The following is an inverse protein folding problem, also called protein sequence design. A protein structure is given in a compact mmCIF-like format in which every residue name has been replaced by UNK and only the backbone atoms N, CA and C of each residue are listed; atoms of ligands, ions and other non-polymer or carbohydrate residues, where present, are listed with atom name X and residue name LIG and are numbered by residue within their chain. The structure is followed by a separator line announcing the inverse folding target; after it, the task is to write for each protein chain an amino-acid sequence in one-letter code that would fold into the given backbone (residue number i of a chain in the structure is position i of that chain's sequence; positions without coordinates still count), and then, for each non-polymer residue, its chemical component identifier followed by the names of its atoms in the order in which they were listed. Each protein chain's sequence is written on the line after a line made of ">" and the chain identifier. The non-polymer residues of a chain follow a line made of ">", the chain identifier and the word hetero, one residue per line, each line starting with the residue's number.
data_IF_761848893429
#
_entry.id   IF_761848893429
#
_cell.length_a   1.000
_cell.length_b   1.000
_cell.length_c   1.000
_cell.angle_alpha   90.00
_cell.angle_beta   90.00
_cell.angle_gamma   90.00
#
_symmetry.space_group_name_H-M   'P 1'
#
loop_
_entity.id
_entity.type
_entity.pdbx_description
1 polymer ?
#
# COMPACT_ATOMS: atom_id res chain seq x y z
N UNK A 1 6.84 17.41 26.89
CA UNK A 1 5.72 16.78 26.98
C UNK A 1 6.18 15.09 26.50
N UNK A 2 6.50 14.52 26.84
CA UNK A 2 6.57 12.93 26.83
C UNK A 2 5.44 12.06 26.77
N UNK A 3 5.17 11.91 25.43
CA UNK A 3 4.23 10.73 25.55
C UNK A 3 5.03 9.96 24.53
N UNK A 4 5.50 8.98 26.16
CA UNK A 4 5.51 7.26 25.78
C UNK A 4 4.37 6.59 25.81
N UNK A 5 4.38 6.62 24.47
CA UNK A 5 3.15 5.48 23.92
C UNK A 5 3.47 4.42 24.35
N UNK A 6 2.27 3.98 25.57
CA UNK A 6 2.45 2.66 26.42
C UNK A 6 2.35 1.72 25.37
N UNK A 7 2.57 0.65 26.14
CA UNK A 7 2.99 -1.07 25.76
C UNK A 7 1.95 -1.01 25.02
N UNK A 8 0.80 -0.83 25.18
CA UNK A 8 -0.62 -1.03 24.14
C UNK A 8 -1.19 -0.23 23.08
N UNK A 9 -0.44 0.49 22.68
CA UNK A 9 -0.29 0.95 21.11
C UNK A 9 0.80 0.72 20.25
N UNK A 10 1.47 0.38 20.85
CA UNK A 10 2.79 -0.82 20.44
C UNK A 10 2.03 -2.19 19.64
N UNK A 11 1.20 -2.87 20.28
CA UNK A 11 0.44 -3.77 19.96
C UNK A 11 -0.32 -3.78 18.82
N UNK A 12 -0.91 -2.49 18.38
CA UNK A 12 -1.63 -2.39 17.37
C UNK A 12 -0.89 -1.43 16.22
N UNK A 13 -0.17 -1.22 16.40
CA UNK A 13 0.93 -0.78 15.24
C UNK A 13 1.97 -2.14 14.62
N UNK A 14 2.24 -2.40 13.69
CA UNK A 14 3.21 -3.51 13.56
C UNK A 14 3.54 -3.23 11.59
N UNK A 15 5.35 -3.19 12.21
CA UNK A 15 6.00 -2.78 10.99
C UNK A 15 6.01 -4.26 10.29
N UNK A 16 5.87 -4.54 9.18
CA UNK A 16 6.53 -5.80 8.29
C UNK A 16 7.68 -5.48 7.16
N UNK A 17 9.02 -6.19 7.84
CA UNK A 17 10.00 -6.03 6.80
C UNK A 17 10.41 -7.32 6.40
N UNK A 18 11.05 -7.53 4.69
CA UNK A 18 10.90 -8.10 3.96
C UNK A 18 11.62 -9.89 4.80
N UNK A 19 13.20 -9.24 5.34
CA UNK A 19 13.84 -11.08 5.72
C UNK A 19 13.67 -10.97 7.18
N UNK A 20 14.09 -11.94 7.87
CA UNK A 20 14.25 -12.41 8.62
C UNK A 20 15.81 -11.27 9.89
N UNK A 21 16.57 -11.16 8.99
CA UNK A 21 17.86 -10.23 9.38
C UNK A 21 17.37 -8.89 10.05
N UNK A 22 16.61 -8.34 9.08
CA UNK A 22 15.69 -7.36 9.42
C UNK A 22 15.23 -7.24 10.71
N UNK A 23 14.13 -8.60 10.55
CA UNK A 23 13.96 -8.28 12.02
C UNK A 23 14.31 -8.16 13.11
N UNK A 24 15.31 -9.22 13.42
CA UNK A 24 16.17 -9.27 14.17
C UNK A 24 17.17 -8.12 15.05
N UNK A 25 17.46 -7.76 13.75
CA UNK A 25 18.66 -6.33 13.88
C UNK A 25 17.68 -5.02 14.56
N UNK A 26 16.08 -5.13 14.29
CA UNK A 26 15.07 -4.07 14.49
C UNK A 26 14.79 -4.54 15.87
N UNK A 27 14.54 -5.80 16.43
CA UNK A 27 14.23 -6.52 17.80
C UNK A 27 15.60 -6.06 18.74
N UNK A 28 16.88 -6.11 18.23
CA UNK A 28 17.81 -6.23 19.06
C UNK A 28 18.32 -4.42 19.39
N UNK A 29 17.55 -3.97 19.02
CA UNK A 29 17.33 -2.75 19.12
C UNK A 29 16.33 -1.63 20.24
N UNK A 30 15.41 -2.64 20.74
CA UNK A 30 14.30 -2.24 21.15
C UNK A 30 13.00 -1.87 20.43
N UNK A 31 12.84 -2.61 18.79
CA UNK A 31 11.55 -2.27 18.16
C UNK A 31 10.86 -3.42 18.69
N UNK A 32 10.18 -3.02 19.13
CA UNK A 32 9.12 -4.20 19.42
C UNK A 32 8.14 -5.02 18.29
N UNK A 33 7.38 -4.03 18.16
CA UNK A 33 6.28 -3.98 16.93
C UNK A 33 6.77 -4.15 15.49
N UNK A 34 7.65 -5.18 15.43
CA UNK A 34 8.00 -5.71 13.70
C UNK A 34 8.00 -7.32 13.34
N UNK A 35 7.69 -7.53 12.14
CA UNK A 35 7.54 -9.16 12.14
C UNK A 35 8.00 -9.24 10.30
N UNK A 36 8.38 -10.11 10.09
CA UNK A 36 9.36 -10.18 8.75
C UNK A 36 7.99 -11.44 8.43
N UNK A 37 8.33 -11.10 6.54
CA UNK A 37 7.73 -11.58 5.94
C UNK A 37 8.37 -13.01 5.31
N UNK A 38 9.27 -13.24 5.34
CA UNK A 38 10.34 -14.53 5.62
C UNK A 38 10.15 -14.81 3.81
N UNK A 39 10.51 -14.22 2.95
CA UNK A 39 9.88 -14.65 1.80
C UNK A 39 8.88 -15.33 1.21
N UNK A 40 7.89 -14.96 1.93
CA UNK A 40 6.86 -15.80 1.79
C UNK A 40 5.94 -14.80 1.12
N UNK A 41 5.03 -15.32 -0.26
CA UNK A 41 4.03 -13.94 -0.72
C UNK A 41 3.29 -14.12 -0.15
N UNK A 42 2.41 -12.62 0.37
CA UNK A 42 1.66 -12.42 1.82
C UNK A 42 0.47 -12.82 0.49
N UNK A 43 -0.92 -13.38 1.36
CA UNK A 43 -1.92 -13.70 0.77
C UNK A 43 -2.99 -13.10 1.85
N UNK A 44 -4.31 -12.40 1.26
CA UNK A 44 -5.51 -12.00 1.78
C UNK A 44 -5.76 -12.82 3.17
N UNK A 45 -5.33 -13.47 3.37
CA UNK A 45 -5.58 -14.10 4.96
C UNK A 45 -4.48 -13.80 5.74
N UNK A 46 -3.30 -13.71 5.42
CA UNK A 46 -2.50 -12.76 6.33
C UNK A 46 -2.66 -11.34 6.85
N UNK A 47 -3.37 -10.61 6.45
CA UNK A 47 -3.95 -9.32 6.26
C UNK A 47 -5.47 -9.44 7.62
N UNK A 48 -5.78 -10.84 7.31
CA UNK A 48 -7.46 -11.15 8.34
C UNK A 48 -6.57 -11.80 9.49
N UNK A 49 -5.63 -12.09 9.72
CA UNK A 49 -5.10 -12.98 10.91
C UNK A 49 -4.46 -11.92 11.78
N UNK A 50 -3.83 -11.02 11.44
CA UNK A 50 -2.98 -9.50 11.55
C UNK A 50 -4.31 -8.70 12.45
N UNK A 51 -5.20 -8.84 11.93
CA UNK A 51 -6.77 -7.82 12.03
C UNK A 51 -7.43 -8.57 13.22
N UNK A 52 -6.99 -9.70 13.15
CA UNK A 52 -7.94 -10.85 14.05
C UNK A 52 -6.76 -10.68 16.03
N UNK A 53 -5.72 -10.62 15.87
CA UNK A 53 -4.86 -10.34 16.53
C UNK A 53 -4.65 -9.01 17.09
N UNK A 54 -5.75 -8.37 16.67
CA UNK A 54 -5.23 -7.20 17.04
C UNK A 54 -4.79 -5.74 16.66
N UNK A 55 -3.95 -6.03 15.87
CA UNK A 55 -3.27 -4.80 15.00
C UNK A 55 -4.45 -4.26 13.86
N UNK A 56 -4.07 -3.04 14.39
CA UNK A 56 -4.78 -1.86 13.91
C UNK A 56 -4.49 -1.20 12.57
N UNK A 57 -2.73 -1.25 12.62
CA UNK A 57 -2.34 -0.57 11.41
C UNK A 57 -0.73 -1.55 10.99
N UNK A 58 -0.50 -1.56 9.62
CA UNK A 58 0.47 -2.10 9.30
C UNK A 58 1.00 -1.15 8.27
N UNK A 59 2.38 -1.03 8.87
CA UNK A 59 3.63 0.01 7.98
C UNK A 59 4.33 -1.40 7.28
N UNK A 60 4.13 -1.35 5.95
CA UNK A 60 5.15 -2.14 5.11
C UNK A 60 6.28 -1.69 4.67
N UNK A 61 7.75 -2.00 5.29
CA UNK A 61 8.78 -1.04 4.68
C UNK A 61 9.90 -2.15 3.92
N UNK A 62 10.00 -3.07 3.49
CA UNK A 62 10.44 -4.14 2.36
C UNK A 62 11.62 -3.20 1.80
N UNK A 63 12.59 -4.43 0.85
CA UNK A 63 13.77 -3.58 0.11
C UNK A 63 13.47 -2.97 -0.61
N UNK A 64 15.01 -2.06 -1.03
CA UNK A 64 14.69 -1.18 -2.26
C UNK A 64 15.43 -1.43 -2.97
N UNK A 65 14.71 -2.64 -3.67
CA UNK A 65 14.73 -2.94 -5.21
C UNK A 65 13.55 -2.92 -5.69
N UNK A 66 14.12 -4.08 -7.01
CA UNK A 66 12.40 -4.11 -7.68
C UNK A 66 11.87 -5.11 -7.42
N UNK A 67 12.72 -6.35 -6.30
CA UNK A 67 11.49 -7.44 -6.08
C UNK A 67 10.64 -7.01 -4.68
N UNK A 68 11.39 -5.91 -3.99
CA UNK A 68 10.66 -5.62 -2.69
C UNK A 68 9.91 -4.41 -3.07
N UNK A 69 9.56 -3.78 -3.91
CA UNK A 69 8.70 -2.94 -4.58
C UNK A 69 7.40 -4.02 -5.03
N UNK A 70 7.79 -4.63 -5.88
CA UNK A 70 6.79 -6.09 -6.19
C UNK A 70 5.91 -6.41 -5.03
N UNK A 71 7.13 -6.82 -4.02
CA UNK A 71 6.21 -7.58 -2.79
C UNK A 71 5.33 -6.45 -1.90
N UNK A 72 5.80 -5.21 -2.36
CA UNK A 72 4.70 -4.69 -1.39
C UNK A 72 3.52 -3.86 -2.20
N UNK A 73 3.94 -3.96 -3.64
CA UNK A 73 2.77 -3.52 -4.51
C UNK A 73 1.46 -5.24 -3.92
N UNK A 74 2.32 -6.22 -4.25
CA UNK A 74 0.94 -7.63 -3.91
C UNK A 74 0.88 -7.16 -2.41
N UNK A 75 1.24 -6.76 -1.40
CA UNK A 75 1.03 -6.75 0.07
C UNK A 75 -0.11 -5.83 0.23
N UNK A 76 -0.17 -4.49 -0.78
CA UNK A 76 -1.50 -3.80 -0.86
C UNK A 76 -2.74 -4.48 -1.50
N UNK A 77 -1.86 -5.02 -2.56
CA UNK A 77 -3.48 -5.84 -3.37
C UNK A 77 -4.34 -7.05 -2.45
N UNK A 78 -3.68 -7.23 -1.63
CA UNK A 78 -3.76 -8.73 -0.84
C UNK A 78 -4.13 -8.27 0.43
N UNK A 79 -4.07 -7.12 1.06
CA UNK A 79 -4.55 -6.10 2.17
C UNK A 79 -6.41 -5.99 1.71
N UNK A 80 -5.97 -5.04 0.14
CA UNK A 80 -7.74 -5.09 -0.25
C UNK A 80 -8.68 -5.84 -0.23
N UNK A 81 -8.26 -7.19 -0.94
CA UNK A 81 -9.10 -8.10 -1.08
C UNK A 81 -9.17 -8.89 0.13
N UNK A 82 -8.62 -8.60 1.50
CA UNK A 82 -9.29 -9.11 2.61
C UNK A 82 -10.70 -8.79 3.32
N UNK A 83 -11.41 -9.48 3.96
CA UNK A 83 -12.96 -8.84 4.20
C UNK A 83 -12.49 -7.97 4.93
N UNK A 84 -11.58 -8.12 6.61
CA UNK A 84 -10.78 -7.50 7.02
C UNK A 84 -9.25 -7.21 7.18
N UNK A 85 -9.15 -6.01 7.00
CA UNK A 85 -7.48 -5.87 7.19
C UNK A 85 -7.22 -4.69 8.17
N UNK A 86 -6.05 -4.65 8.98
CA UNK A 86 -5.63 -3.55 9.18
C UNK A 86 -5.25 -2.28 8.92
N UNK A 87 -5.23 -1.00 8.96
CA UNK A 87 -4.80 -0.01 7.91
C UNK A 87 -3.33 -0.18 6.94
N UNK A 88 -3.40 -0.22 5.85
CA UNK A 88 -2.23 -0.64 5.52
C UNK A 88 -1.33 0.95 4.98
N UNK A 89 -0.19 1.16 5.76
CA UNK A 89 0.60 1.83 5.18
C UNK A 89 2.00 1.72 4.99
N UNK A 90 2.64 2.34 3.75
CA UNK A 90 3.79 2.21 2.75
C UNK A 90 4.94 3.12 3.58
N UNK A 91 6.28 2.96 3.90
CA UNK A 91 7.49 3.12 3.30
C UNK A 91 7.82 3.08 1.44
N UNK A 92 7.58 4.17 1.20
CA UNK A 92 8.22 4.05 -0.37
C UNK A 92 9.65 3.04 -0.54
N UNK A 93 9.97 2.65 -1.01
CA UNK A 93 11.41 2.04 -1.16
C UNK A 93 12.50 3.03 -1.44
N UNK A 94 11.96 3.79 -1.93
CA UNK A 94 13.18 5.36 -2.55
C UNK A 94 13.58 6.42 -1.08
N UNK A 95 12.60 5.82 -0.09
CA UNK A 95 12.57 6.90 1.36
C UNK A 95 14.07 6.00 1.80
N UNK A 96 13.99 4.62 1.93
CA UNK A 96 15.20 4.58 2.07
C UNK A 96 16.67 4.70 1.64
N UNK A 97 16.60 5.58 0.41
CA UNK A 97 17.56 6.49 0.01
C UNK A 97 18.70 5.34 -0.31
N UNK A 98 20.35 5.76 -0.26
CA UNK A 98 20.78 4.54 -0.37
C UNK A 98 21.24 3.23 0.35
N UNK A 99 20.34 3.17 1.58
CA UNK A 99 19.91 2.48 2.14
C UNK A 99 19.54 0.75 1.67
N UNK A 100 20.01 -0.57 1.00
CA UNK A 100 19.00 -1.31 0.49
C UNK A 100 18.19 -1.59 1.33
N UNK A 101 17.89 -1.81 2.31
CA UNK A 101 17.05 -2.27 3.94
C UNK A 101 17.09 -1.74 4.96
N UNK A 102 16.20 -1.68 5.37
CA UNK A 102 15.76 -1.31 6.87
C UNK A 102 17.67 -1.55 7.78
N UNK A 103 17.98 -3.05 8.08
CA UNK A 103 19.06 -2.89 8.90
C UNK A 103 20.16 -2.19 7.92
N UNK A 104 20.77 -1.77 6.89
CA UNK A 104 21.40 -1.33 6.50
C UNK A 104 21.43 0.18 6.93
N UNK A 105 20.01 0.70 6.62
CA UNK A 105 19.06 1.30 7.19
C UNK A 105 20.05 2.08 8.87
N UNK A 106 19.46 0.91 9.76
CA UNK A 106 19.39 1.27 11.10
C UNK A 106 21.20 1.32 11.13
N UNK A 107 21.68 -0.01 10.89
CA UNK A 107 23.65 -0.01 10.90
C UNK A 107 24.29 1.42 10.78
N UNK A 108 23.71 1.87 9.53
CA UNK A 108 24.83 3.63 8.98
C UNK A 108 24.15 4.56 9.45
N UNK A 109 22.84 4.75 9.52
CA UNK A 109 22.62 5.85 10.17
C UNK A 109 21.71 5.84 11.63
N UNK A 110 21.95 4.59 12.55
CA UNK A 110 20.98 4.60 13.83
C UNK A 110 19.51 4.58 13.68
N UNK A 111 19.03 4.25 14.97
CA UNK A 111 17.74 4.08 14.94
C UNK A 111 16.75 5.18 15.25
N UNK A 112 17.43 6.20 15.52
CA UNK A 112 17.11 7.80 15.07
C UNK A 112 16.46 8.03 13.10
N UNK A 113 17.17 7.53 12.66
CA UNK A 113 16.97 7.88 11.44
C UNK A 113 15.72 6.45 11.11
N UNK A 114 15.95 5.64 11.72
CA UNK A 114 14.68 4.52 11.66
C UNK A 114 13.81 5.15 11.81
N UNK A 115 13.46 5.77 13.29
CA UNK A 115 12.11 6.83 13.71
C UNK A 115 11.63 7.66 12.93
N UNK A 116 12.73 8.38 12.44
CA UNK A 116 12.69 9.53 11.15
C UNK A 116 11.87 8.62 10.07
N UNK A 117 12.37 7.50 9.48
CA UNK A 117 11.67 6.88 8.37
C UNK A 117 9.99 6.89 8.64
N UNK A 118 9.71 6.48 9.36
CA UNK A 118 8.22 5.80 10.16
C UNK A 118 7.79 7.15 9.92
N UNK A 119 7.95 7.97 10.32
CA UNK A 119 6.79 9.30 10.14
C UNK A 119 6.88 9.65 8.61
N UNK A 120 7.38 9.27 7.67
CA UNK A 120 7.42 9.28 6.19
C UNK A 120 6.34 8.36 5.40
N UNK A 121 5.76 7.49 6.40
CA UNK A 121 4.88 6.31 6.04
C UNK A 121 3.51 7.00 5.55
N UNK A 122 2.90 6.58 3.82
CA UNK A 122 2.05 7.36 3.17
C UNK A 122 1.43 5.95 3.64
N UNK A 123 -0.40 6.26 3.07
CA UNK A 123 -1.51 5.51 3.07
C UNK A 123 -0.92 4.79 1.65
N UNK A 124 -1.22 3.25 1.74
CA UNK A 124 -1.02 2.07 1.10
C UNK A 124 -2.02 2.13 -0.90
N UNK A 125 -2.63 2.49 -0.20
CA UNK A 125 -3.39 2.85 -1.44
C UNK A 125 -3.07 3.82 -2.12
N UNK A 126 -3.41 4.77 -1.68
CA UNK A 126 -2.70 6.50 -2.34
C UNK A 126 -0.88 5.86 -3.22
N UNK A 127 -0.58 5.28 -2.43
CA UNK A 127 1.02 4.18 -3.26
C UNK A 127 0.83 3.85 -3.98
N UNK A 128 -0.08 2.67 -4.30
CA UNK A 128 -0.29 1.76 -4.65
C UNK A 128 -1.13 2.64 -6.27
N UNK A 129 -1.98 3.35 -6.13
CA UNK A 129 -2.57 4.20 -7.24
C UNK A 129 -1.53 4.65 -8.13
N UNK A 130 -0.68 5.43 -7.44
CA UNK A 130 0.72 6.44 -8.01
C UNK A 130 1.83 5.67 -8.71
N UNK A 131 1.66 4.05 -8.32
CA UNK A 131 2.36 3.06 -9.34
C UNK A 131 1.75 2.59 -10.40
N UNK A 132 0.50 3.19 -10.36
CA UNK A 132 -0.52 2.82 -11.98
C UNK A 132 -0.18 4.26 -12.75
N UNK A 133 0.29 5.03 -12.19
CA UNK A 133 0.98 5.80 -12.80
C UNK A 133 1.83 6.97 -12.96
N UNK A 134 3.21 6.16 -12.67
CA UNK A 134 4.49 6.40 -12.20
C UNK A 134 5.03 7.09 -13.28
N UNK A 135 5.02 5.77 -14.50
CA UNK A 135 5.28 6.09 -15.78
C UNK A 135 4.87 7.65 -16.86
N UNK A 136 3.84 8.36 -15.95
CA UNK A 136 2.99 9.40 -16.79
C UNK A 136 3.97 10.69 -15.97
N UNK A 137 4.01 11.40 -17.34
CA UNK A 137 4.26 13.21 -16.91
C UNK A 137 2.84 13.84 -16.97
N UNK A 138 2.58 14.36 -16.18
CA UNK A 138 1.73 15.56 -16.14
C UNK A 138 1.42 16.40 -17.34
N UNK A 139 2.72 17.27 -18.10
CA UNK A 139 2.53 17.30 -19.72
C UNK A 139 3.11 16.44 -20.69
N UNK A 140 3.16 14.87 -20.20
CA UNK A 140 3.25 14.22 -21.15
C UNK A 140 1.94 13.95 -22.49
N UNK A 141 2.07 13.04 -22.94
CA UNK A 141 0.88 13.26 -24.40
C UNK A 141 -0.59 12.76 -23.79
N UNK A 142 -1.63 13.37 -24.35
CA UNK A 142 -2.83 12.94 -23.96
C UNK A 142 -3.02 11.46 -23.84
N UNK A 143 -2.46 10.42 -24.86
CA UNK A 143 -3.20 9.45 -24.71
C UNK A 143 -2.43 8.65 -23.91
N UNK A 144 -1.22 8.91 -23.36
CA UNK A 144 -0.30 8.40 -22.19
C UNK A 144 -0.58 8.81 -20.85
N UNK A 145 -1.38 9.78 -20.66
CA UNK A 145 -2.17 10.51 -19.44
C UNK A 145 -3.63 10.13 -19.17
N UNK A 146 -4.53 9.56 -20.13
CA UNK A 146 -5.48 8.96 -20.43
C UNK A 146 -5.33 7.22 -20.32
N UNK A 147 -4.37 6.75 -20.27
CA UNK A 147 -3.65 5.41 -20.53
C UNK A 147 -4.13 5.24 -18.93
N UNK A 148 -2.42 5.99 -18.91
CA UNK A 148 -2.18 5.88 -17.09
C UNK A 148 -3.65 6.56 -15.86
N UNK A 149 -4.58 7.36 -16.49
CA UNK A 149 -6.07 7.50 -15.62
C UNK A 149 -7.23 6.17 -15.79
N UNK A 150 -6.78 5.43 -16.81
CA UNK A 150 -7.63 4.40 -16.99
C UNK A 150 -7.01 2.85 -16.03
N UNK A 151 -5.92 2.96 -16.47
CA UNK A 151 -5.64 1.68 -15.30
C UNK A 151 -5.48 2.31 -14.23
N UNK A 152 -5.43 3.06 -13.23
CA UNK A 152 -5.24 3.67 -11.87
C UNK A 152 -7.42 3.89 -11.67
N UNK A 153 -8.18 4.33 -12.85
CA UNK A 153 -9.73 4.03 -12.60
C UNK A 153 -9.93 2.66 -12.42
N UNK A 154 -9.70 1.98 -13.23
CA UNK A 154 -9.83 0.17 -13.11
C UNK A 154 -9.73 -0.52 -11.97
N UNK A 155 -8.46 0.01 -11.51
CA UNK A 155 -8.26 -0.76 -10.06
C UNK A 155 -8.98 -0.37 -8.93
N UNK A 156 -8.81 1.39 -8.85
CA UNK A 156 -9.69 2.02 -7.60
C UNK A 156 -10.94 1.81 -8.13
N UNK A 157 -11.85 1.39 -9.12
CA UNK A 157 -13.18 1.18 -9.12
C UNK A 157 -13.23 0.00 -8.46
N UNK A 158 -12.25 -1.14 -8.61
CA UNK A 158 -12.87 -2.60 -8.12
C UNK A 158 -12.42 -2.58 -6.48
N UNK A 159 -11.80 -1.32 -5.86
CA UNK A 159 -11.84 -1.01 -4.25
C UNK A 159 -13.39 -1.76 -3.76
N UNK A 160 -12.95 -2.10 -2.26
CA UNK A 160 -14.16 -2.71 -1.97
C UNK A 160 -14.79 -1.42 -0.83
N UNK A 161 -15.86 -0.94 -1.41
CA UNK A 161 -16.57 0.22 -0.43
C UNK A 161 -15.88 1.00 1.42
N UNK A 162 -15.48 -0.32 2.01
CA UNK A 162 -14.80 -0.15 3.04
C UNK A 162 -13.35 1.14 2.59
N UNK A 163 -13.14 1.23 1.35
CA UNK A 163 -11.70 2.27 1.61
C UNK A 163 -12.15 3.24 0.45
N UNK A 164 -13.23 3.26 0.72
CA UNK A 164 -13.35 4.82 0.23
C UNK A 164 -13.26 6.16 0.20
N UNK A 165 -12.95 6.59 1.89
CA UNK A 165 -11.94 7.66 1.97
C UNK A 165 -10.19 7.35 1.69
N UNK A 166 -9.80 6.19 1.11
CA UNK A 166 -8.30 5.75 0.89
C UNK A 166 -8.38 6.23 -0.71
N UNK A 167 -10.01 5.88 -1.37
CA UNK A 167 -10.02 5.59 -2.65
C UNK A 167 -10.20 7.38 -3.04
N UNK A 168 -10.70 8.16 -2.07
CA UNK A 168 -11.15 9.41 -2.41
C UNK A 168 -9.28 10.16 -2.50
N UNK A 169 -8.63 10.18 -1.61
CA UNK A 169 -7.51 10.02 -1.27
C UNK A 169 -6.19 9.71 -2.76
N UNK A 170 -6.62 8.65 -2.97
CA UNK A 170 -5.62 8.29 -4.11
C UNK A 170 -6.24 9.05 -5.40
N UNK A 171 -7.36 9.31 -5.46
CA UNK A 171 -8.32 9.60 -6.79
C UNK A 171 -7.59 11.41 -7.25
N UNK A 172 -7.44 11.92 -5.75
CA UNK A 172 -6.84 13.64 -5.73
C UNK A 172 -5.32 13.19 -6.36
N UNK A 173 -4.65 12.19 -5.62
CA UNK A 173 -2.86 12.09 -6.17
C UNK A 173 -2.97 11.75 -7.68
N UNK A 174 -3.54 10.91 -7.90
CA UNK A 174 -3.49 10.18 -9.46
C UNK A 174 -3.73 11.67 -10.25
N UNK A 175 -5.19 12.26 -10.04
CA UNK A 175 -5.48 13.00 -10.57
C UNK A 175 -4.18 14.34 -11.24
N UNK A 176 -3.48 14.92 -9.88
CA UNK A 176 -2.67 16.11 -10.06
C UNK A 176 -1.67 15.47 -10.31
N UNK A 177 -1.20 13.83 -10.59
CA UNK A 177 -0.27 13.39 -11.26
C UNK A 177 -0.21 13.54 -12.49
N UNK A 178 -1.44 13.21 -13.18
CA UNK A 178 -1.91 12.83 -14.55
C UNK A 178 -2.43 14.62 -15.65
N UNK A 179 -2.41 15.83 -14.21
CA UNK A 179 -2.42 16.93 -15.21
C UNK A 179 -3.96 17.13 -15.14
N UNK A 180 -4.70 16.83 -14.62
CA UNK A 180 -5.91 17.17 -14.36
C UNK A 180 -6.76 17.55 -13.28
N UNK A 181 -7.78 18.64 -13.42
CA UNK A 181 -8.58 18.52 -11.98
C UNK A 181 -9.02 17.40 -11.29
N UNK A 182 -9.26 17.46 -9.83
CA UNK A 182 -9.82 16.30 -9.33
C UNK A 182 -11.72 16.16 -9.48
N UNK A 183 -12.19 17.45 -10.31
CA UNK A 183 -13.49 17.57 -10.30
C UNK A 183 -13.55 16.60 -12.11
N UNK A 184 -12.53 16.53 -12.56
CA UNK A 184 -13.24 16.13 -13.88
C UNK A 184 -12.58 14.53 -13.76
N UNK A 185 -11.33 13.95 -13.10
CA UNK A 185 -11.06 12.68 -12.79
C UNK A 185 -12.65 12.10 -11.81
N UNK A 186 -12.77 12.44 -11.23
CA UNK A 186 -13.74 11.92 -10.76
C UNK A 186 -15.49 11.95 -11.18
N UNK A 187 -15.79 12.72 -11.91
CA UNK A 187 -16.63 12.41 -12.99
C UNK A 187 -16.30 11.15 -14.42
N UNK A 188 -15.20 11.69 -14.58
CA UNK A 188 -14.64 10.24 -15.30
C UNK A 188 -14.62 8.50 -14.61
N UNK A 189 -14.55 8.58 -12.98
CA UNK A 189 -14.24 7.46 -12.92
C UNK A 189 -15.39 7.21 -12.40
N UNK A 190 -16.73 7.87 -12.02
CA UNK A 190 -18.06 7.89 -11.84
C UNK A 190 -18.73 7.64 -12.82
N UNK A 191 -18.70 8.03 -13.94
CA UNK A 191 -18.99 7.57 -15.25
C UNK A 191 -18.37 6.17 -15.81
N UNK A 192 -17.61 6.07 -15.71
CA UNK A 192 -16.79 4.89 -16.00
C UNK A 192 -16.77 3.27 -15.25
N UNK A 193 -16.34 3.85 -14.27
CA UNK A 193 -15.83 2.58 -13.27
C UNK A 193 -17.01 2.56 -11.71
N UNK A 194 -17.76 3.14 -11.16
CA UNK A 194 -18.37 3.28 -10.44
C UNK A 194 -20.11 3.03 -10.47
N UNK A 195 -20.43 2.74 -12.17
CA UNK A 195 -21.53 2.54 -12.81
C UNK A 195 -22.01 1.32 -12.20
N UNK A 196 -24.06 1.29 -11.85
CA UNK A 196 -24.22 -0.02 -11.61
C UNK A 196 -23.83 -1.41 -12.30
N UNK A 197 -23.80 -1.13 -13.75
CA UNK A 197 -23.63 -1.96 -14.58
C UNK A 197 -22.51 -2.58 -14.96
N UNK A 198 -21.31 -2.28 -14.39
CA UNK A 198 -19.97 -2.81 -14.04
C UNK A 198 -20.26 -4.11 -13.01
N UNK A 199 -20.94 -3.75 -11.94
CA UNK A 199 -21.18 -5.07 -10.91
C UNK A 199 -21.65 -6.45 -11.92
N UNK A 200 -22.43 -6.27 -12.32
CA UNK A 200 -23.16 -7.66 -13.00
C UNK A 200 -22.15 -8.36 -14.29
N UNK A 201 -21.50 -7.68 -14.33
CA UNK A 201 -20.45 -8.59 -15.69
C UNK A 201 -19.93 -9.35 -14.55
N UNK A 202 -18.91 -9.08 -13.60
CA UNK A 202 -17.92 -10.06 -13.73
C UNK A 202 -18.33 -10.98 -12.59
N UNK A 203 -19.95 -10.89 -12.04
CA UNK A 203 -21.23 -11.99 -11.30
C UNK A 203 -20.96 -13.61 -12.78
N UNK A 204 -21.04 -13.11 -13.97
CA UNK A 204 -21.72 -13.67 -14.86
C UNK A 204 -20.04 -14.66 -15.35
N UNK A 205 -19.10 -13.53 -15.46
CA UNK A 205 -17.91 -14.58 -16.21
C UNK A 205 -17.06 -15.57 -15.10
N UNK A 206 -17.60 -15.30 -13.77
CA UNK A 206 -16.93 -15.81 -12.43
C UNK A 206 -17.88 -17.49 -12.27
N UNK A 207 -18.80 -17.35 -12.86
CA UNK A 207 -20.26 -18.37 -13.08
C UNK A 207 -19.82 -19.27 -14.12
N UNK A 208 -19.22 -18.68 -15.19
CA UNK A 208 -18.96 -19.11 -16.24
C UNK A 208 -17.74 -20.22 -16.35
N UNK A 209 -16.77 -19.89 -15.79
CA UNK A 209 -15.27 -20.02 -15.67
C UNK A 209 -15.32 -21.53 -14.49
N UNK A 210 -16.31 -21.43 -13.60
CA UNK A 210 -16.59 -22.88 -13.06
C UNK A 210 -17.56 -24.15 -13.45
N UNK A 211 -17.92 -23.98 -14.80
CA UNK A 211 -18.69 -25.29 -14.81
C UNK A 211 -17.82 -25.63 -16.50
N UNK A 212 -16.32 -25.65 -16.33
CA UNK A 212 -15.67 -26.87 -17.65
C UNK A 212 -14.23 -27.16 -16.33
#
# INVERSE_FOLDING_TARGET
>A
SEVIASSRDAHRELVLVEGLIDFHQLKARSFENVAALGGTSTNPRTFERLRKLGVETVTLCLDNDEAGRTATMRAVENSVRAQRSPTVYVISPERLDVAKDPDVLVRSQGTDAWRTLLTKRECGIVWRAGQLVADVEPNGSLDERREGLSRAGTWLGALPARLSLEQEDAVRAVAKRCGYTVEAVERAFRARYWSPQHSQTRSHEAMIGREL
#
